data_IF_367047303602
#
_entry.id   IF_367047303602
#
_cell.length_a   1.000
_cell.length_b   1.000
_cell.length_c   1.000
_cell.angle_alpha   90.00
_cell.angle_beta   90.00
_cell.angle_gamma   90.00
#
_symmetry.space_group_name_H-M   'P 1'
#
loop_
_entity.id
_entity.type
_entity.pdbx_description
1 polymer ?
#
# COMPACT_ATOMS: atom_id res chain seq x y z
N UNK A 1 20.80 -11.42 45.39
CA UNK A 1 20.77 -12.14 44.86
C UNK A 1 19.70 -11.54 44.02
N UNK A 2 19.59 -10.77 43.10
CA UNK A 2 18.82 -10.52 42.45
C UNK A 2 19.50 -10.12 41.09
N UNK A 3 19.12 -10.39 39.63
CA UNK A 3 20.57 -10.27 38.82
C UNK A 3 19.30 -9.88 37.69
N UNK A 4 19.59 -8.16 37.48
CA UNK A 4 19.22 -8.13 36.35
C UNK A 4 19.02 -8.74 34.60
N UNK A 5 18.82 -8.76 34.06
CA UNK A 5 18.99 -9.41 32.30
C UNK A 5 18.61 -7.93 31.92
N UNK A 6 19.68 -7.94 30.75
CA UNK A 6 19.27 -6.54 29.83
C UNK A 6 18.48 -7.05 28.54
N UNK A 7 17.94 -6.14 28.36
CA UNK A 7 17.54 -5.84 26.66
C UNK A 7 18.06 -6.22 25.74
N UNK A 8 17.32 -7.45 25.17
CA UNK A 8 17.83 -7.89 23.87
C UNK A 8 17.02 -7.52 22.94
N UNK A 9 17.50 -6.18 22.20
CA UNK A 9 16.42 -5.55 21.19
C UNK A 9 16.09 -6.44 20.21
N UNK A 10 14.90 -6.55 19.51
CA UNK A 10 13.82 -7.42 18.72
C UNK A 10 14.70 -6.79 17.33
N UNK A 11 15.69 -7.28 16.90
CA UNK A 11 15.55 -7.17 15.09
C UNK A 11 14.75 -8.91 15.00
N UNK A 12 14.04 -8.66 13.54
CA UNK A 12 13.01 -9.68 13.30
C UNK A 12 11.76 -8.79 13.35
N UNK A 13 11.32 -8.27 12.78
CA UNK A 13 9.90 -8.23 12.82
C UNK A 13 8.90 -6.77 11.77
N UNK A 14 9.90 -5.33 11.69
CA UNK A 14 9.91 -4.73 10.42
C UNK A 14 10.43 -5.35 9.08
N UNK A 15 10.70 -6.44 9.01
CA UNK A 15 11.12 -7.49 7.32
C UNK A 15 9.95 -8.51 7.01
N UNK A 16 8.98 -8.12 6.94
CA UNK A 16 8.39 -9.09 6.00
C UNK A 16 9.14 -9.19 4.38
N UNK A 17 10.44 -8.90 4.61
CA UNK A 17 10.92 -9.57 3.20
C UNK A 17 11.43 -10.56 4.16
N UNK A 18 11.43 -11.48 4.37
CA UNK A 18 12.16 -12.82 5.29
C UNK A 18 13.31 -13.70 3.89
N UNK A 19 14.07 -13.28 4.42
CA UNK A 19 15.46 -14.01 3.25
C UNK A 19 15.36 -15.38 3.52
N UNK A 20 14.86 -15.82 1.71
CA UNK A 20 15.37 -16.61 1.53
C UNK A 20 16.99 -16.60 1.80
N UNK A 21 17.36 -17.68 2.71
CA UNK A 21 18.84 -17.91 2.00
C UNK A 21 19.89 -17.61 1.44
N UNK A 22 20.47 -16.57 1.25
CA UNK A 22 21.55 -16.07 0.52
C UNK A 22 22.12 -17.90 -0.22
N UNK A 23 21.67 -18.01 -1.18
CA UNK A 23 22.51 -18.76 -2.33
C UNK A 23 24.28 -17.93 -2.13
N UNK A 24 24.84 -18.63 -2.42
CA UNK A 24 25.80 -17.85 -2.17
C UNK A 24 27.02 -17.60 -3.38
N UNK A 25 25.96 -17.14 -4.31
CA UNK A 25 26.28 -16.77 -5.50
C UNK A 25 25.54 -15.23 -5.76
N UNK A 26 25.24 -14.79 -5.16
CA UNK A 26 24.70 -12.91 -4.75
C UNK A 26 23.79 -12.89 -5.50
N UNK A 27 23.07 -14.03 -6.46
CA UNK A 27 21.44 -13.65 -6.46
C UNK A 27 20.63 -13.14 -6.41
N UNK A 28 19.95 -12.07 -6.16
CA UNK A 28 18.92 -11.66 -5.33
C UNK A 28 17.40 -12.41 -6.20
N UNK A 29 16.58 -12.61 -5.45
CA UNK A 29 15.59 -13.68 -5.87
C UNK A 29 14.50 -12.80 -6.76
N UNK A 30 13.58 -13.29 -7.72
CA UNK A 30 13.62 -13.07 -8.27
C UNK A 30 12.15 -11.45 -8.53
N UNK A 31 12.83 -10.81 -9.01
CA UNK A 31 11.44 -9.49 -9.10
C UNK A 31 10.27 -10.19 -9.35
N UNK A 32 9.09 -9.24 -8.31
CA UNK A 32 7.94 -9.19 -8.71
C UNK A 32 7.28 -8.31 -9.41
N UNK A 33 8.00 -8.94 -10.45
CA UNK A 33 7.92 -8.67 -12.08
C UNK A 33 7.37 -9.75 -12.64
N UNK A 34 5.87 -9.84 -12.51
CA UNK A 34 5.30 -11.02 -13.10
C UNK A 34 5.48 -11.07 -14.61
N UNK A 35 6.39 -10.73 -15.25
CA UNK A 35 6.68 -11.23 -17.19
C UNK A 35 6.31 -11.93 -17.51
N UNK A 36 5.30 -12.19 -17.58
CA UNK A 36 4.77 -13.30 -18.09
C UNK A 36 5.00 -13.29 -20.13
N UNK A 37 5.53 -13.86 -20.96
CA UNK A 37 5.47 -13.61 -22.29
C UNK A 37 4.25 -13.65 -23.33
N UNK A 38 4.49 -13.23 -24.61
CA UNK A 38 3.41 -13.08 -25.60
C UNK A 38 2.62 -14.79 -25.50
N UNK A 39 1.30 -14.30 -25.60
CA UNK A 39 0.40 -14.95 -26.97
C UNK A 39 -0.54 -14.28 -26.92
N UNK A 40 -0.81 -14.07 -28.75
CA UNK A 40 -1.62 -13.38 -29.72
C UNK A 40 -3.19 -13.74 -29.22
N UNK A 41 -3.91 -12.80 -28.83
CA UNK A 41 -5.13 -12.83 -28.77
C UNK A 41 -5.84 -12.07 -30.04
N UNK A 42 -7.09 -11.87 -30.74
CA UNK A 42 -7.49 -11.20 -31.61
C UNK A 42 -7.64 -9.89 -31.36
N UNK A 43 -8.58 -8.80 -32.15
CA UNK A 43 -8.80 -7.92 -31.54
C UNK A 43 -10.85 -8.04 -32.39
N UNK A 44 -11.26 -7.61 -31.50
CA UNK A 44 -12.47 -7.33 -32.22
C UNK A 44 -12.97 -6.02 -31.67
N UNK A 45 -13.71 -5.54 -32.18
CA UNK A 45 -14.84 -3.70 -32.05
C UNK A 45 -16.09 -3.53 -31.96
N UNK A 46 -16.12 -3.12 -30.77
CA UNK A 46 -17.85 -1.90 -30.99
C UNK A 46 -18.82 -2.57 -30.04
N UNK A 47 -19.63 -2.41 -28.88
CA UNK A 47 -20.68 -1.94 -28.56
C UNK A 47 -20.90 -0.80 -28.15
N UNK A 48 -22.11 0.20 -28.54
CA UNK A 48 -22.82 1.03 -28.09
C UNK A 48 -23.75 1.16 -28.41
N UNK A 49 -24.56 1.91 -28.48
CA UNK A 49 -24.88 2.76 -27.14
C UNK A 49 -26.31 2.30 -25.93
N UNK A 50 -26.32 2.70 -24.84
CA UNK A 50 -26.71 2.43 -24.11
C UNK A 50 -28.28 2.73 -23.91
N UNK A 51 -29.14 2.59 -22.81
CA UNK A 51 -30.66 3.32 -21.98
C UNK A 51 -32.30 2.86 -22.52
N UNK A 52 -32.75 2.26 -22.02
CA UNK A 52 -33.21 3.67 -20.48
C UNK A 52 -33.62 2.81 -19.35
N UNK A 53 -33.53 3.73 -17.99
CA UNK A 53 -34.02 3.63 -16.66
C UNK A 53 -33.60 2.83 -15.47
N UNK A 54 -32.84 3.07 -15.02
CA UNK A 54 -32.45 3.04 -13.83
C UNK A 54 -31.78 3.65 -12.65
N UNK A 55 -31.72 5.28 -12.91
CA UNK A 55 -30.46 5.60 -12.05
C UNK A 55 -29.28 6.00 -12.55
N UNK A 56 -28.68 7.43 -12.81
CA UNK A 56 -27.70 7.67 -13.28
C UNK A 56 -26.36 8.03 -12.36
N UNK A 57 -25.57 7.44 -12.92
CA UNK A 57 -24.24 7.33 -11.96
C UNK A 57 -23.10 8.30 -12.62
N UNK A 58 -22.78 9.20 -12.20
CA UNK A 58 -21.97 10.52 -12.79
C UNK A 58 -20.87 9.94 -11.78
N UNK A 59 -19.14 10.92 -12.30
CA UNK A 59 -17.97 10.49 -12.05
C UNK A 59 -18.07 10.72 -10.38
N UNK A 60 -17.23 9.83 -9.41
CA UNK A 60 -16.71 9.56 -8.00
C UNK A 60 -17.69 8.57 -7.02
N UNK A 61 -17.98 7.48 -7.60
CA UNK A 61 -19.15 6.62 -7.44
C UNK A 61 -18.77 5.66 -6.24
N UNK A 62 -17.28 5.59 -5.96
CA UNK A 62 -16.91 5.19 -4.44
C UNK A 62 -16.44 6.41 -3.37
N UNK A 63 -16.62 7.73 -3.75
CA UNK A 63 -16.08 8.68 -2.80
C UNK A 63 -17.64 9.40 -2.21
N UNK A 64 -17.76 10.15 -1.14
CA UNK A 64 -19.11 11.26 -1.47
C UNK A 64 -18.47 12.68 -1.37
N UNK A 65 -18.19 13.34 -2.60
CA UNK A 65 -18.45 14.80 -2.53
C UNK A 65 -18.76 15.48 -1.16
N UNK A 66 -19.62 15.17 -0.30
CA UNK A 66 -19.93 15.28 0.96
C UNK A 66 -19.64 15.34 1.91
N UNK A 67 -18.77 14.47 1.45
CA UNK A 67 -17.75 13.75 3.11
C UNK A 67 -16.25 13.69 3.05
N UNK A 68 -15.40 13.76 3.94
CA UNK A 68 -14.23 13.67 3.89
C UNK A 68 -13.08 13.41 2.63
N UNK A 69 -13.62 11.82 1.96
CA UNK A 69 -12.91 10.92 1.06
C UNK A 69 -13.50 12.00 -0.04
N UNK A 70 -14.44 12.21 -0.42
CA UNK A 70 -14.80 12.82 -1.69
C UNK A 70 -14.16 14.45 -1.50
N UNK A 71 -14.04 14.94 -0.11
CA UNK A 71 -13.54 16.02 -0.58
C UNK A 71 -11.67 16.29 -0.54
N UNK A 72 -11.43 15.11 -0.32
CA UNK A 72 -9.96 14.83 -0.24
C UNK A 72 -9.42 15.18 -1.96
N UNK A 73 -8.38 16.59 -1.97
CA UNK A 73 -7.68 16.47 -3.46
C UNK A 73 -6.29 16.65 -3.50
N UNK A 74 -5.70 16.62 -4.26
CA UNK A 74 -4.20 16.61 -4.68
C UNK A 74 -3.85 16.41 -6.19
N UNK A 75 -3.14 17.54 -6.42
CA UNK A 75 -2.24 17.70 -7.84
C UNK A 75 -1.53 16.33 -8.29
N UNK A 76 -2.59 15.85 -9.29
CA UNK A 76 -1.69 15.01 -10.04
C UNK A 76 -0.32 14.94 -10.48
N UNK A 77 0.31 13.90 -10.33
CA UNK A 77 1.87 13.53 -10.82
C UNK A 77 1.96 14.49 -12.24
N UNK A 78 3.06 15.44 -12.54
CA UNK A 78 3.39 15.73 -13.76
C UNK A 78 3.89 14.87 -14.37
N UNK A 79 3.56 14.03 -15.14
CA UNK A 79 4.30 13.03 -15.91
C UNK A 79 4.53 12.99 -17.04
N UNK A 80 4.33 14.19 -17.62
CA UNK A 80 5.26 15.17 -18.83
C UNK A 80 6.48 15.37 -19.05
N UNK A 81 6.87 15.91 -17.32
CA UNK A 81 8.02 16.54 -16.99
C UNK A 81 9.02 15.92 -17.53
N UNK A 82 9.51 16.52 -18.08
CA UNK A 82 11.27 15.81 -19.04
C UNK A 82 11.87 15.71 -17.81
N UNK A 83 12.85 14.41 -18.04
CA UNK A 83 14.05 14.27 -17.66
C UNK A 83 15.15 13.74 -18.14
N UNK A 84 15.23 14.21 -18.87
CA UNK A 84 15.84 13.91 -19.85
C UNK A 84 17.81 15.11 -19.74
N UNK A 85 17.03 15.76 -18.93
CA UNK A 85 18.56 16.75 -18.24
C UNK A 85 18.84 16.19 -17.12
N UNK A 86 18.05 15.06 -16.00
CA UNK A 86 18.70 14.57 -15.02
C UNK A 86 19.62 13.64 -15.30
N UNK A 87 20.79 13.79 -14.97
CA UNK A 87 22.08 12.65 -15.53
C UNK A 87 22.39 12.25 -14.37
N UNK A 88 22.36 10.74 -14.49
CA UNK A 88 22.87 10.03 -13.28
C UNK A 88 24.62 9.88 -13.68
N UNK A 89 24.75 10.18 -12.13
CA UNK A 89 26.23 10.57 -11.78
C UNK A 89 26.67 8.74 -10.93
N UNK A 90 26.34 7.91 -10.84
CA UNK A 90 26.52 6.56 -9.95
C UNK A 90 26.10 7.18 -8.72
N UNK A 91 25.48 7.87 -8.14
CA UNK A 91 24.80 8.34 -6.94
C UNK A 91 23.36 8.37 -6.83
N UNK A 92 22.60 7.37 -5.55
CA UNK A 92 21.16 6.94 -5.87
C UNK A 92 20.42 8.34 -5.51
N UNK A 93 20.94 8.41 -4.30
CA UNK A 93 20.56 9.64 -3.32
C UNK A 93 20.06 10.86 -4.26
N UNK A 94 21.05 11.67 -4.84
CA UNK A 94 20.51 12.88 -5.33
C UNK A 94 20.01 12.33 -6.62
N UNK A 95 20.15 11.52 -7.62
CA UNK A 95 19.51 11.08 -8.61
C UNK A 95 17.84 11.15 -8.59
N UNK A 96 17.31 10.02 -7.60
CA UNK A 96 16.18 9.63 -6.84
C UNK A 96 15.58 11.12 -6.56
N UNK A 97 16.18 11.86 -5.42
CA UNK A 97 15.56 13.29 -5.16
C UNK A 97 15.61 13.75 -6.58
N UNK A 98 16.47 14.18 -8.11
CA UNK A 98 16.30 14.68 -9.05
C UNK A 98 15.01 14.58 -9.42
N UNK A 99 14.76 12.99 -10.09
CA UNK A 99 13.56 12.82 -10.15
C UNK A 99 12.42 12.74 -9.65
N UNK A 100 12.41 12.70 -8.41
CA UNK A 100 10.82 12.19 -7.81
C UNK A 100 10.71 13.80 -7.50
N UNK A 101 11.84 14.93 -7.03
CA UNK A 101 11.40 16.76 -7.05
C UNK A 101 10.62 16.78 -8.47
N UNK A 102 11.05 16.20 -9.50
CA UNK A 102 10.37 16.84 -10.76
C UNK A 102 8.88 16.35 -11.28
N UNK A 103 9.06 14.79 -10.93
CA UNK A 103 7.76 14.16 -11.07
C UNK A 103 6.67 13.86 -9.91
N UNK A 104 7.47 13.68 -8.84
CA UNK A 104 6.69 13.07 -7.55
C UNK A 104 6.46 13.42 -6.28
N UNK A 105 6.47 14.77 -6.03
CA UNK A 105 7.22 15.64 -5.23
C UNK A 105 7.18 14.89 -3.39
N UNK A 106 5.94 14.76 -3.49
CA UNK A 106 5.07 13.42 -2.29
C UNK A 106 6.35 12.85 -2.26
N UNK A 107 6.63 12.16 -3.34
CA UNK A 107 7.35 10.64 -3.41
C UNK A 107 8.84 11.24 -3.08
N UNK A 108 9.64 12.51 -2.99
CA UNK A 108 10.73 13.01 -3.02
C UNK A 108 10.76 13.39 -1.46
N UNK A 109 9.57 13.67 -0.68
CA UNK A 109 9.42 13.98 0.96
C UNK A 109 9.55 12.96 1.12
N UNK A 110 8.63 11.89 0.97
CA UNK A 110 9.22 10.61 2.07
C UNK A 110 10.06 9.69 1.68
N UNK A 111 11.17 9.86 0.78
CA UNK A 111 12.63 9.20 0.59
C UNK A 111 12.81 10.02 1.68
N UNK A 112 13.48 11.44 1.84
CA UNK A 112 14.21 12.12 2.17
C UNK A 112 13.92 12.21 3.43
N UNK A 113 12.49 12.00 3.98
CA UNK A 113 12.06 11.47 5.43
C UNK A 113 12.66 10.37 5.80
N UNK A 114 12.71 9.07 4.90
CA UNK A 114 12.81 7.57 5.45
C UNK A 114 14.25 7.93 5.53
N UNK A 115 15.28 8.28 4.87
CA UNK A 115 16.50 8.28 5.17
C UNK A 115 17.03 8.85 6.63
N UNK A 116 16.41 9.84 6.72
CA UNK A 116 16.14 10.11 8.83
C UNK A 116 16.15 8.79 9.73
N UNK A 117 16.02 7.60 9.47
CA UNK A 117 15.66 6.77 9.90
C UNK A 117 16.93 6.01 9.44
N UNK A 118 17.81 6.09 10.46
CA UNK A 118 19.27 5.34 10.45
C UNK A 118 19.02 4.05 11.05
N UNK A 119 18.12 3.73 11.61
CA UNK A 119 17.64 2.03 12.41
C UNK A 119 18.60 1.18 11.65
N UNK A 120 18.52 1.00 10.13
CA UNK A 120 18.96 -0.13 9.28
C UNK A 120 20.34 -0.03 8.70
N UNK A 121 20.79 1.17 9.40
CA UNK A 121 22.90 1.21 8.52
C UNK A 121 22.95 1.36 7.81
N UNK A 122 22.14 2.20 6.65
CA UNK A 122 22.04 2.88 5.32
C UNK A 122 20.89 3.60 4.96
N UNK A 123 21.05 4.57 4.07
CA UNK A 123 19.70 5.12 3.75
C UNK A 123 18.67 4.26 2.93
N UNK A 124 17.92 4.46 3.04
CA UNK A 124 16.84 3.42 2.68
C UNK A 124 16.55 3.35 1.21
N UNK A 125 16.34 4.45 0.02
CA UNK A 125 16.64 4.45 -1.38
C UNK A 125 18.21 3.82 -1.69
N UNK A 126 18.92 3.38 -1.06
CA UNK A 126 20.62 3.07 -1.13
C UNK A 126 20.27 1.24 -1.09
N UNK A 127 19.37 1.53 0.03
CA UNK A 127 18.97 -0.64 0.87
C UNK A 127 17.91 -0.88 -0.53
N UNK A 128 17.14 -0.31 -1.29
CA UNK A 128 15.95 -0.69 -2.16
C UNK A 128 16.12 -0.20 -3.61
N UNK A 129 17.32 0.62 -3.91
CA UNK A 129 17.57 0.54 -5.37
C UNK A 129 18.66 -0.87 -5.46
N UNK A 130 19.66 -1.03 -4.79
CA UNK A 130 19.90 -2.12 -4.38
C UNK A 130 21.70 -2.03 -5.31
N UNK A 131 21.94 -2.61 -6.19
CA UNK A 131 23.43 -2.15 -6.57
C UNK A 131 23.09 -1.85 -8.56
N UNK A 132 22.43 -0.45 -8.99
CA UNK A 132 21.79 0.28 -10.20
C UNK A 132 23.13 0.01 -10.50
N UNK A 133 23.61 -0.04 -12.00
CA UNK A 133 24.39 0.67 -12.64
C UNK A 133 24.24 1.56 -13.93
N UNK A 134 22.84 1.81 -13.75
CA UNK A 134 22.22 3.21 -14.62
C UNK A 134 21.28 4.20 -14.04
N UNK A 135 20.65 5.24 -14.42
CA UNK A 135 19.71 5.89 -14.44
C UNK A 135 18.20 5.50 -14.30
N UNK A 136 18.18 4.33 -15.46
CA UNK A 136 17.10 3.39 -15.97
C UNK A 136 17.52 2.21 -14.67
N UNK A 137 18.25 1.88 -14.33
CA UNK A 137 17.80 0.61 -13.23
C UNK A 137 17.32 1.23 -11.97
N UNK A 138 17.82 2.63 -11.91
CA UNK A 138 17.31 3.21 -10.43
C UNK A 138 15.61 3.63 -10.91
N UNK A 139 15.39 4.15 -12.28
CA UNK A 139 13.48 4.45 -12.11
C UNK A 139 12.78 3.05 -11.86
N UNK A 140 13.33 1.60 -12.69
CA UNK A 140 12.96 0.26 -12.37
C UNK A 140 12.29 0.13 -11.02
N UNK A 141 13.32 0.85 -10.11
CA UNK A 141 13.47 0.42 -8.53
C UNK A 141 12.52 1.66 -7.80
N UNK A 142 12.11 2.64 -8.91
CA UNK A 142 11.76 3.95 -7.96
C UNK A 142 10.31 3.88 -7.40
N UNK A 143 9.50 2.95 -7.57
CA UNK A 143 8.27 2.44 -7.01
C UNK A 143 8.58 1.62 -5.73
N UNK A 144 9.51 0.86 -5.49
CA UNK A 144 9.74 0.26 -4.62
C UNK A 144 10.68 1.31 -3.74
N UNK A 145 11.39 1.90 -3.93
CA UNK A 145 12.21 2.69 -3.09
C UNK A 145 11.39 3.79 -2.78
N UNK A 146 10.42 4.59 -2.88
CA UNK A 146 9.11 5.18 -2.65
C UNK A 146 8.36 4.55 -1.68
N UNK A 147 7.76 3.34 -1.89
CA UNK A 147 7.23 2.77 -1.18
C UNK A 147 7.57 2.10 0.56
N UNK A 148 9.12 1.75 0.35
CA UNK A 148 10.35 1.16 1.47
C UNK A 148 10.60 2.37 2.15
N UNK A 149 11.05 3.83 1.86
CA UNK A 149 11.20 4.57 2.30
C UNK A 149 9.87 5.29 3.05
N UNK A 150 8.75 5.12 2.61
CA UNK A 150 7.63 5.48 2.75
C UNK A 150 7.39 5.04 4.47
N UNK A 151 7.50 3.91 4.32
CA UNK A 151 7.63 2.93 5.84
C UNK A 151 8.65 3.47 6.84
N UNK A 152 9.42 3.94 6.37
CA UNK A 152 10.97 4.26 7.03
C UNK A 152 10.52 5.31 7.43
N UNK A 153 9.77 6.32 6.80
CA UNK A 153 9.62 8.01 6.69
C UNK A 153 8.58 7.71 8.40
N UNK A 154 7.55 6.94 7.77
CA UNK A 154 5.87 6.72 8.99
C UNK A 154 6.50 6.02 10.56
N UNK A 155 7.54 5.11 10.74
CA UNK A 155 7.92 4.85 11.83
C UNK A 155 8.86 5.96 12.45
N UNK A 156 9.62 6.65 11.74
CA UNK A 156 10.90 7.80 12.40
C UNK A 156 9.73 8.71 13.26
N UNK A 157 8.17 9.19 11.98
CA UNK A 157 7.56 10.16 12.93
C UNK A 157 6.82 9.23 14.13
N UNK A 158 6.18 8.23 14.07
CA UNK A 158 5.63 7.16 15.28
C UNK A 158 6.55 6.77 16.32
N UNK A 159 5.49 7.44 17.65
CA UNK A 159 6.20 6.79 18.62
C UNK A 159 5.06 6.20 19.89
N UNK A 160 5.71 5.36 20.48
CA UNK A 160 4.63 4.51 21.37
C UNK A 160 4.05 4.27 21.27
N UNK A 161 1.90 4.37 21.41
CA UNK A 161 1.12 4.07 20.90
C UNK A 161 0.66 4.77 20.03
N UNK A 162 1.74 5.83 19.35
CA UNK A 162 0.91 6.86 18.06
C UNK A 162 1.89 6.61 16.73
N UNK A 163 0.50 6.34 15.90
CA UNK A 163 0.73 5.67 14.78
C UNK A 163 0.66 7.20 13.74
N UNK A 164 1.68 7.77 12.94
CA UNK A 164 2.00 8.74 12.27
C UNK A 164 2.06 8.03 10.34
N UNK A 165 1.56 8.56 9.57
CA UNK A 165 1.14 9.04 8.33
C UNK A 165 1.53 10.39 7.82
N UNK A 166 2.56 10.36 7.09
CA UNK A 166 2.23 11.68 5.85
C UNK A 166 1.70 11.43 4.46
N UNK A 167 1.34 11.73 4.23
CA UNK A 167 0.47 11.68 2.83
C UNK A 167 0.81 12.76 2.03
N UNK A 168 1.10 14.06 2.44
CA UNK A 168 1.71 15.10 1.56
C UNK A 168 2.57 16.31 2.33
N UNK A 169 3.34 17.29 1.95
CA UNK A 169 3.79 18.02 2.79
C UNK A 169 3.03 18.98 3.53
N UNK A 170 1.74 18.93 3.15
CA UNK A 170 0.71 19.65 4.12
C UNK A 170 -0.48 19.05 4.92
N UNK A 171 -0.49 17.45 4.98
CA UNK A 171 -1.27 16.58 5.35
C UNK A 171 -0.42 15.32 6.18
N UNK A 172 -0.41 15.28 7.34
CA UNK A 172 -0.07 14.17 8.06
C UNK A 172 -1.59 13.81 9.06
N UNK A 173 -1.39 12.82 9.25
CA UNK A 173 -2.50 11.92 10.08
C UNK A 173 -1.56 11.70 11.59
N UNK A 174 -1.99 11.40 12.36
CA UNK A 174 -1.59 10.66 13.33
C UNK A 174 -2.72 10.25 14.25
N UNK A 175 -2.33 9.09 14.68
CA UNK A 175 -4.04 7.93 15.31
C UNK A 175 -3.03 6.90 17.04
N UNK A 176 -3.68 6.97 17.46
CA UNK A 176 -3.38 6.28 18.77
C UNK A 176 -4.18 4.75 18.87
N UNK A 177 -2.99 4.29 19.25
CA UNK A 177 -3.44 2.65 20.03
C UNK A 177 -4.09 1.63 18.43
N UNK A 178 -4.00 1.80 17.25
CA UNK A 178 -4.37 1.23 16.26
C UNK A 178 -3.73 -0.09 16.09
N UNK A 179 -2.73 -0.36 17.28
CA UNK A 179 -2.21 -1.91 16.88
C UNK A 179 -3.00 -3.00 17.65
N UNK A 180 -2.35 -4.09 17.39
CA UNK A 180 -2.97 -5.62 17.98
C UNK A 180 -2.54 -5.07 19.86
N UNK A 181 -3.52 -5.66 19.90
CA UNK A 181 -3.95 -5.66 21.98
C UNK A 181 -2.25 -6.48 22.77
N UNK A 182 -2.07 -7.40 21.97
CA UNK A 182 -0.04 -8.08 22.11
C UNK A 182 0.44 -7.38 22.06
N UNK A 183 0.58 -6.10 21.16
CA UNK A 183 1.54 -4.99 20.80
C UNK A 183 1.03 -3.68 21.14
N UNK A 184 0.49 -3.35 22.30
CA UNK A 184 0.35 -2.31 22.87
C UNK A 184 -0.95 -1.44 22.60
N UNK A 185 -1.50 -1.98 21.36
CA UNK A 185 -3.02 -1.08 20.80
C UNK A 185 -4.04 -1.54 21.52
N UNK A 186 -5.22 -1.48 20.40
CA UNK A 186 -7.06 -1.82 21.09
C UNK A 186 -7.21 -2.48 20.12
N UNK A 187 -6.74 -3.33 18.73
CA UNK A 187 -7.30 -3.73 17.87
C UNK A 187 -6.67 -4.95 17.74
N UNK A 188 -6.90 -5.87 16.78
CA UNK A 188 -6.29 -7.55 16.83
C UNK A 188 -5.78 -7.91 15.61
N UNK A 189 -4.70 -8.57 15.68
CA UNK A 189 -4.19 -9.06 14.78
C UNK A 189 -4.46 -9.14 12.89
N UNK A 190 -3.61 -8.78 11.94
CA UNK A 190 -4.51 -8.27 10.96
C UNK A 190 -4.65 -10.24 10.14
N UNK A 191 -3.77 -10.69 10.19
CA UNK A 191 -3.52 -12.41 10.39
C UNK A 191 -5.70 -12.84 10.63
N UNK A 192 -5.85 -12.41 11.47
CA UNK A 192 -7.44 -13.02 11.59
C UNK A 192 -8.01 -12.85 10.46
N UNK A 193 -8.23 -11.68 9.37
CA UNK A 193 -9.07 -11.74 8.17
C UNK A 193 -8.81 -12.99 8.28
N UNK A 194 -8.45 -13.47 7.65
CA UNK A 194 -7.59 -15.05 6.65
C UNK A 194 -8.83 -15.99 7.34
N UNK A 195 -9.54 -15.83 8.16
CA UNK A 195 -10.69 -16.80 8.87
C UNK A 195 -11.93 -16.02 8.43
N UNK A 196 -12.15 -14.91 7.92
CA UNK A 196 -13.70 -14.31 7.87
C UNK A 196 -14.23 -14.98 6.23
N UNK A 197 -15.54 -14.62 6.24
CA UNK A 197 -16.33 -15.23 5.16
C UNK A 197 -15.51 -14.82 3.92
N UNK A 198 -15.15 -13.78 3.88
CA UNK A 198 -14.50 -13.50 2.56
C UNK A 198 -13.28 -14.41 2.03
N UNK A 199 -12.40 -14.22 2.94
CA UNK A 199 -11.10 -15.28 2.65
C UNK A 199 -11.17 -15.76 1.28
N UNK A 200 -12.24 -16.71 1.43
CA UNK A 200 -12.21 -17.97 0.59
C UNK A 200 -12.59 -17.02 -1.16
N UNK A 201 -12.65 -15.93 -1.14
CA UNK A 201 -12.93 -14.92 -2.69
C UNK A 201 -11.85 -14.84 -3.33
N UNK A 202 -10.83 -15.01 -2.35
CA UNK A 202 -9.41 -15.16 -3.40
C UNK A 202 -8.32 -15.83 -2.12
N UNK A 203 -8.07 -17.13 -2.14
CA UNK A 203 -7.45 -17.41 -1.46
C UNK A 203 -5.89 -17.22 -1.49
N UNK A 204 -5.06 -17.01 -0.21
CA UNK A 204 -3.12 -17.36 -0.44
C UNK A 204 -2.67 -17.55 -1.57
N UNK A 205 -1.90 -17.20 -2.50
CA UNK A 205 -0.84 -17.98 -3.13
C UNK A 205 -0.22 -19.11 -2.43
N UNK A 206 0.40 -19.44 -1.23
CA UNK A 206 0.90 -20.61 -0.93
C UNK A 206 2.33 -20.40 -1.03
N UNK A 207 3.38 -19.37 -1.11
CA UNK A 207 4.05 -18.70 -1.65
C UNK A 207 4.71 -19.04 -3.13
N UNK A 208 3.51 -18.94 -3.79
CA UNK A 208 3.65 -18.58 -5.12
C UNK A 208 3.05 -17.25 -5.68
N UNK A 209 2.88 -16.84 -7.12
CA UNK A 209 2.88 -15.58 -7.70
C UNK A 209 1.57 -16.10 -8.89
N UNK A 210 0.74 -15.39 -9.21
CA UNK A 210 -0.21 -14.96 -10.15
C UNK A 210 -1.70 -14.56 -10.32
N UNK A 211 -2.10 -14.74 -10.83
CA UNK A 211 -3.77 -14.01 -11.65
C UNK A 211 -4.76 -15.34 -10.66
N UNK A 212 -5.70 -14.94 -10.04
CA UNK A 212 -6.43 -15.53 -9.02
C UNK A 212 -6.28 -16.06 -7.86
N UNK A 213 -4.57 -15.96 -7.41
CA UNK A 213 -4.65 -16.02 -5.85
C UNK A 213 -3.94 -14.35 -5.45
N UNK A 214 -3.98 -14.53 -4.02
CA UNK A 214 -3.30 -13.39 -3.30
C UNK A 214 -2.05 -13.55 -2.90
N UNK A 215 -1.37 -13.01 -3.16
CA UNK A 215 0.22 -13.22 -3.30
C UNK A 215 0.41 -11.97 -2.21
N UNK A 216 -0.20 -11.55 -1.64
CA UNK A 216 -0.24 -10.63 -1.11
C UNK A 216 -0.88 -10.98 0.65
N UNK A 217 -1.77 -11.93 0.85
CA UNK A 217 -1.78 -13.05 1.87
C UNK A 217 -0.92 -13.54 2.41
N UNK A 218 0.06 -14.06 1.46
CA UNK A 218 1.55 -14.64 1.89
C UNK A 218 1.97 -13.88 2.47
N UNK A 219 2.40 -12.44 2.60
CA UNK A 219 2.93 -11.67 2.73
C UNK A 219 2.48 -11.01 4.33
N UNK A 220 1.32 -10.45 4.37
CA UNK A 220 1.08 -9.44 4.77
C UNK A 220 -0.02 -10.13 6.39
N UNK A 221 -0.57 -11.26 5.59
CA UNK A 221 -1.88 -11.82 6.65
C UNK A 221 -1.15 -13.44 7.06
N UNK A 222 0.41 -13.82 6.76
CA UNK A 222 0.78 -14.81 7.15
C UNK A 222 1.25 -14.55 8.78
N UNK A 223 0.89 -15.18 9.63
CA UNK A 223 1.20 -15.74 10.94
C UNK A 223 -0.08 -15.70 12.02
N UNK A 224 0.41 -16.42 13.32
CA UNK A 224 -0.23 -17.45 13.89
C UNK A 224 -0.15 -16.34 15.45
N UNK A 225 -1.28 -15.35 15.47
CA UNK A 225 -1.17 -14.65 17.39
C UNK A 225 -1.12 -15.07 18.27
N UNK A 226 -1.66 -16.25 18.28
CA UNK A 226 -1.91 -16.96 19.94
C UNK A 226 -0.64 -18.28 19.78
N UNK A 227 0.57 -18.30 19.14
CA UNK A 227 1.40 -18.79 19.23
C UNK A 227 2.59 -18.80 19.98
N UNK A 228 2.40 -17.32 20.50
CA UNK A 228 3.54 -16.63 21.16
C UNK A 228 4.77 -16.12 20.40
N UNK A 229 5.03 -16.18 19.14
CA UNK A 229 6.19 -15.85 18.54
C UNK A 229 5.60 -14.57 17.78
N UNK A 230 6.22 -14.18 16.64
CA UNK A 230 6.05 -12.89 16.07
C UNK A 230 6.18 -13.49 14.99
N UNK A 231 5.42 -12.82 13.59
CA UNK A 231 5.12 -12.88 12.53
C UNK A 231 4.40 -11.57 12.08
N UNK A 232 4.78 -11.19 10.65
CA UNK A 232 4.18 -9.84 10.09
C UNK A 232 2.61 -9.72 10.34
N UNK A 233 1.84 -11.26 10.14
CA UNK A 233 0.46 -10.66 10.29
C UNK A 233 -0.50 -10.66 11.91
N UNK A 234 0.83 -10.58 12.77
CA UNK A 234 0.34 -9.89 13.99
C UNK A 234 0.42 -9.07 14.30
N UNK A 235 0.38 -8.40 13.61
CA UNK A 235 0.10 -6.53 13.73
C UNK A 235 -0.71 -5.91 13.18
N UNK A 236 -1.22 -5.13 14.38
CA UNK A 236 -2.84 -4.39 14.23
C UNK A 236 -3.07 -3.96 12.94
N UNK A 237 -4.39 -2.88 13.12
CA UNK A 237 -4.80 -1.96 12.35
C UNK A 237 -4.09 -0.98 11.84
N UNK A 238 -3.05 -0.42 12.73
CA UNK A 238 -2.55 0.74 12.27
C UNK A 238 -1.40 0.18 10.94
N UNK A 239 -0.83 -0.48 11.11
CA UNK A 239 0.08 -1.53 10.27
C UNK A 239 -0.74 -1.78 8.94
N UNK A 240 -2.02 -2.11 9.00
CA UNK A 240 -2.48 -2.71 7.69
C UNK A 240 -3.08 -1.23 7.33
N UNK A 241 -3.28 -0.47 7.72
CA UNK A 241 -3.22 0.72 7.09
C UNK A 241 -2.36 1.73 6.96
N UNK A 242 -1.25 1.56 7.29
CA UNK A 242 0.32 2.06 7.19
C UNK A 242 0.62 1.31 5.36
N UNK A 243 0.43 0.37 5.38
CA UNK A 243 0.45 -0.22 4.31
C UNK A 243 -0.40 0.07 3.08
N UNK A 244 -1.57 0.24 3.38
CA UNK A 244 -2.64 1.21 2.37
C UNK A 244 -1.74 2.64 2.13
N UNK A 245 -1.52 3.40 2.99
CA UNK A 245 -0.74 4.68 2.32
C UNK A 245 0.13 4.29 1.93
N UNK A 246 1.22 2.99 1.74
CA UNK A 246 2.19 3.36 1.01
C UNK A 246 1.77 2.66 -0.57
N UNK A 247 0.76 1.53 -0.80
CA UNK A 247 0.32 1.29 -1.70
C UNK A 247 -0.41 2.46 -2.42
N UNK A 248 -0.96 3.25 -1.91
CA UNK A 248 -1.29 5.15 -2.46
C UNK A 248 -0.10 5.27 -2.88
N UNK A 249 0.92 5.32 -2.51
CA UNK A 249 1.70 6.08 -2.76
C UNK A 249 3.18 5.36 -4.10
N UNK A 250 2.49 4.26 -3.89
CA UNK A 250 2.88 3.04 -4.60
C UNK A 250 2.40 3.44 -6.33
N UNK A 251 0.85 3.50 -6.24
CA UNK A 251 0.01 3.55 -7.25
C UNK A 251 0.39 5.43 -7.92
N UNK A 252 0.85 5.99 -7.21
CA UNK A 252 0.64 7.64 -7.18
C UNK A 252 2.25 8.00 -8.29
N UNK A 253 3.49 7.32 -7.64
CA UNK A 253 4.44 7.45 -8.16
C UNK A 253 4.63 6.21 -9.43
N UNK A 254 4.15 5.03 -9.60
CA UNK A 254 3.77 4.49 -10.79
C UNK A 254 3.49 4.93 -11.91
N UNK A 255 2.27 5.55 -11.56
CA UNK A 255 1.85 6.68 -12.69
C UNK A 255 2.61 7.78 -13.09
N UNK A 256 3.35 8.47 -12.02
CA UNK A 256 4.27 9.36 -12.32
C UNK A 256 5.43 8.97 -13.48
N UNK A 257 5.76 7.82 -13.26
CA UNK A 257 6.82 7.20 -14.03
C UNK A 257 6.43 5.94 -15.39
N UNK A 258 5.25 5.89 -15.58
CA UNK A 258 4.25 5.10 -16.44
C UNK A 258 4.87 4.88 -18.11
N UNK A 259 5.25 6.37 -18.60
CA UNK A 259 5.87 6.85 -19.65
C UNK A 259 7.44 6.25 -19.62
N UNK A 260 8.37 5.45 -18.66
CA UNK A 260 9.46 5.59 -18.27
C UNK A 260 9.36 3.96 -18.32
N UNK A 261 8.17 2.71 -18.36
CA UNK A 261 8.33 1.68 -18.28
C UNK A 261 8.59 0.96 -19.76
N UNK A 262 9.68 -0.18 -19.46
CA UNK A 262 10.38 -0.73 -20.47
C UNK A 262 8.82 -1.62 -21.54
N UNK A 263 8.93 -1.13 -22.63
CA UNK A 263 7.64 -1.76 -23.64
C UNK A 263 7.22 -3.13 -22.55
N UNK A 264 6.03 -3.87 -22.57
CA UNK A 264 5.19 -4.86 -22.39
C UNK A 264 5.87 -5.43 -20.72
N UNK A 265 6.05 -4.52 -20.11
CA UNK A 265 6.46 -4.40 -18.23
C UNK A 265 4.91 -3.89 -17.80
N UNK A 266 4.73 -4.48 -16.41
CA UNK A 266 3.59 -4.45 -16.23
C UNK A 266 3.93 -4.36 -14.66
N UNK A 267 3.53 -3.37 -13.43
CA UNK A 267 3.59 -3.45 -12.13
C UNK A 267 2.43 -3.89 -11.74
N UNK A 268 2.25 -4.51 -10.58
CA UNK A 268 1.12 -4.95 -9.64
C UNK A 268 0.35 -3.39 -8.90
N UNK A 269 1.09 -2.56 -9.23
CA UNK A 269 0.71 -0.75 -8.35
C UNK A 269 -0.54 -0.95 -8.37
N UNK A 270 -1.81 -1.04 -8.86
CA UNK A 270 -3.22 -0.84 -8.66
C UNK A 270 -3.76 -2.17 -8.04
N UNK A 271 -3.19 -3.79 -7.96
CA UNK A 271 -3.66 -4.54 -7.65
C UNK A 271 -3.44 -4.96 -5.96
N UNK A 272 -1.97 -4.24 -5.99
CA UNK A 272 -1.74 -4.36 -4.78
C UNK A 272 -2.47 -2.31 -3.85
N UNK A 273 -2.88 -1.43 -4.15
CA UNK A 273 -4.07 -1.01 -3.76
C UNK A 273 -5.08 -1.09 -3.47
N UNK A 274 -5.97 -1.76 -4.53
CA UNK A 274 -6.76 -2.71 -4.04
C UNK A 274 -7.01 -4.28 -3.10
N UNK A 275 -6.37 -4.85 -3.41
CA UNK A 275 -5.93 -5.48 -2.41
C UNK A 275 -6.36 -4.72 -1.06
N UNK A 276 -5.46 -4.04 -0.61
CA UNK A 276 -5.21 -3.09 0.94
C UNK A 276 -6.45 -2.26 1.03
N UNK A 277 -7.34 -1.80 0.13
CA UNK A 277 -8.23 -1.83 0.89
C UNK A 277 -9.73 -2.94 0.75
N UNK A 278 -9.26 -3.95 0.43
CA UNK A 278 -10.40 -4.88 0.34
C UNK A 278 -10.03 -5.24 2.24
N UNK A 279 -8.91 -5.39 2.36
CA UNK A 279 -8.71 -6.19 3.81
C UNK A 279 -8.83 -4.79 4.39
N UNK A 280 -8.69 -3.13 4.77
CA UNK A 280 -9.27 -2.30 5.30
C UNK A 280 -10.55 -2.84 5.32
N UNK A 281 -11.63 -2.95 4.61
CA UNK A 281 -12.99 -2.96 4.52
C UNK A 281 -13.02 -4.79 5.54
N UNK A 282 -12.92 -5.47 5.19
CA UNK A 282 -12.42 -6.94 5.69
C UNK A 282 -11.88 -6.83 7.27
N UNK A 283 -11.49 -5.81 7.58
CA UNK A 283 -11.14 -5.51 8.75
C UNK A 283 -12.29 -4.88 9.55
N UNK A 284 -12.58 -4.63 8.84
CA UNK A 284 -13.84 -3.27 9.64
C UNK A 284 -14.92 -3.77 9.82
N UNK A 285 -15.34 -5.07 9.10
CA UNK A 285 -16.60 -5.74 8.90
C UNK A 285 -16.47 -6.57 10.15
N UNK A 286 -15.23 -7.02 10.24
CA UNK A 286 -14.73 -8.30 10.80
C UNK A 286 -14.53 -7.34 12.33
N UNK A 287 -13.98 -6.53 12.51
CA UNK A 287 -14.21 -5.67 14.15
C UNK A 287 -15.92 -5.14 14.29
N UNK A 288 -16.43 -5.28 13.35
CA UNK A 288 -18.06 -4.40 13.66
C UNK A 288 -18.73 -5.63 14.23
N UNK A 289 -18.15 -7.24 13.81
CA UNK A 289 -19.01 -8.06 14.09
C UNK A 289 -18.57 -9.04 15.41
N UNK A 290 -17.52 -9.20 15.42
CA UNK A 290 -16.36 -9.62 16.39
C UNK A 290 -15.66 -9.41 17.32
N UNK A 291 -15.16 -8.05 17.12
CA UNK A 291 -14.51 -7.19 18.10
C UNK A 291 -14.90 -5.63 18.27
N UNK A 292 -16.33 -5.63 19.11
CA UNK A 292 -16.43 -3.96 19.51
C UNK A 292 -15.48 -2.91 19.72
N UNK A 293 -14.66 -3.52 20.62
CA UNK A 293 -13.41 -2.96 21.39
C UNK A 293 -12.70 -2.27 20.11
N UNK A 294 -11.95 -3.59 19.15
CA UNK A 294 -11.30 -2.99 18.14
C UNK A 294 -12.23 -1.80 17.25
N UNK A 295 -13.63 -2.22 16.90
CA UNK A 295 -14.41 -1.63 16.12
C UNK A 295 -14.35 0.12 16.87
N UNK A 296 -14.76 0.32 18.12
CA UNK A 296 -15.25 1.19 18.75
C UNK A 296 -13.26 1.81 18.61
N UNK A 297 -12.11 1.41 18.89
CA UNK A 297 -11.18 2.40 18.69
C UNK A 297 -10.87 2.75 16.84
N UNK A 298 -11.37 1.80 16.05
CA UNK A 298 -11.27 2.14 14.68
C UNK A 298 -11.91 2.70 13.97
N UNK A 299 -13.35 3.47 14.54
CA UNK A 299 -14.43 3.95 14.14
C UNK A 299 -14.40 5.67 15.58
N UNK A 300 -13.57 5.43 16.19
CA UNK A 300 -13.58 7.02 16.84
C UNK A 300 -12.90 8.14 15.65
N UNK A 301 -12.95 9.49 16.01
CA UNK A 301 -12.98 10.21 15.33
C UNK A 301 -11.43 10.84 14.42
N UNK A 302 -10.36 10.06 15.12
CA UNK A 302 -8.80 9.97 14.39
C UNK A 302 -8.94 9.00 13.41
N UNK A 303 -9.46 7.88 13.61
CA UNK A 303 -9.07 6.52 12.74
C UNK A 303 -10.31 7.07 11.67
N UNK A 304 -11.65 7.18 11.72
CA UNK A 304 -12.20 7.36 10.79
C UNK A 304 -12.06 8.41 9.29
N UNK A 305 -11.68 9.52 10.51
CA UNK A 305 -11.20 10.96 9.40
C UNK A 305 -10.08 10.39 8.56
N UNK A 306 -9.07 9.17 9.16
CA UNK A 306 -7.61 8.76 8.51
C UNK A 306 -8.51 7.64 7.58
N UNK A 307 -8.75 7.17 7.78
CA UNK A 307 -9.73 6.15 7.07
C UNK A 307 -10.51 6.70 5.50
N UNK A 308 -11.18 7.57 6.00
CA UNK A 308 -12.03 8.26 4.91
C UNK A 308 -10.97 9.36 4.08
N UNK A 309 -10.25 9.82 4.47
CA UNK A 309 -8.97 10.85 4.13
C UNK A 309 -8.28 10.09 2.52
N UNK A 310 -7.47 8.76 3.42
CA UNK A 310 -6.76 7.81 2.68
C UNK A 310 -7.44 7.00 1.51
N UNK A 311 -9.16 6.85 1.79
CA UNK A 311 -9.72 6.11 0.39
C UNK A 311 -9.76 6.91 -0.18
N UNK A 312 -10.23 8.34 0.00
CA UNK A 312 -10.45 9.56 -0.95
C UNK A 312 -9.20 9.56 -1.97
N UNK A 313 -8.02 9.49 -1.46
CA UNK A 313 -7.15 9.63 -2.16
C UNK A 313 -6.37 8.42 -2.63
N UNK A 314 -7.31 7.38 -2.10
CA UNK A 314 -6.64 5.85 -2.87
C UNK A 314 -8.01 6.05 -4.46
N UNK A 315 -8.51 6.32 -4.49
CA UNK A 315 -9.99 6.65 -5.27
C UNK A 315 -9.39 7.72 -6.72
N UNK A 316 -8.63 8.76 -6.08
CA UNK A 316 -8.07 9.67 -6.80
C UNK A 316 -7.54 9.26 -7.57
N UNK A 317 -6.38 8.11 -7.38
CA UNK A 317 -5.27 7.50 -8.34
C UNK A 317 -6.09 6.25 -9.05
N UNK A 318 -7.04 5.48 -8.61
CA UNK A 318 -7.57 4.46 -9.08
C UNK A 318 -8.61 5.13 -10.17
N UNK A 319 -9.05 6.19 -9.79
CA UNK A 319 -9.59 6.67 -11.24
C UNK A 319 -8.98 6.85 -12.24
N UNK A 320 -8.06 7.67 -11.77
CA UNK A 320 -6.92 8.78 -13.13
C UNK A 320 -6.27 7.69 -13.77
N UNK A 321 -5.87 6.57 -13.15
CA UNK A 321 -5.40 5.54 -13.64
C UNK A 321 -5.86 4.35 -14.18
N UNK A 322 -7.23 4.27 -14.05
CA UNK A 322 -8.31 3.61 -14.73
C UNK A 322 -7.77 3.52 -16.72
N UNK A 323 -7.53 2.10 -16.85
CA UNK A 323 -7.34 1.39 -18.00
C UNK A 323 -5.99 1.21 -18.75
N UNK A 324 -5.28 1.91 -17.63
CA UNK A 324 -3.50 1.80 -17.59
C UNK A 324 -2.82 0.28 -17.31
N UNK A 325 -3.43 -0.39 -18.50
CA UNK A 325 -2.82 -2.01 -18.55
C UNK A 325 -1.29 -2.11 -18.18
N UNK A 326 -0.46 -0.58 -17.88
CA UNK A 326 1.33 -1.35 -17.67
C UNK A 326 0.72 -1.19 -16.06
N UNK A 327 -0.31 -1.11 -14.93
CA UNK A 327 -0.02 -0.41 -13.45
C UNK A 327 -0.85 -1.64 -13.32
N UNK A 328 -1.06 -2.74 -13.65
CA UNK A 328 -2.63 -3.93 -12.71
C UNK A 328 -2.08 -5.10 -13.82
N UNK A 329 -2.05 -5.88 -12.97
CA UNK A 329 -2.07 -7.30 -13.00
C UNK A 329 -3.42 -8.05 -13.33
N UNK A 330 -3.86 -8.03 -12.03
CA UNK A 330 -5.02 -8.75 -12.11
C UNK A 330 -6.17 -7.73 -11.64
N UNK A 331 -6.08 -6.36 -11.72
CA UNK A 331 -6.51 -5.34 -10.87
C UNK A 331 -8.23 -5.39 -11.23
N UNK A 332 -8.75 -6.03 -12.27
CA UNK A 332 -10.07 -5.87 -12.71
C UNK A 332 -10.74 -6.89 -11.66
N UNK A 333 -10.12 -8.08 -11.46
CA UNK A 333 -10.59 -9.02 -10.13
C UNK A 333 -10.50 -8.20 -8.74
N UNK A 334 -9.49 -7.74 -8.31
CA UNK A 334 -9.84 -7.28 -6.89
C UNK A 334 -10.47 -5.88 -7.12
N UNK A 335 -10.82 -5.34 -7.78
CA UNK A 335 -11.85 -4.16 -8.12
C UNK A 335 -13.18 -4.70 -8.21
N UNK A 336 -13.79 -5.72 -8.43
CA UNK A 336 -14.89 -6.64 -7.88
C UNK A 336 -15.10 -6.96 -6.72
N UNK A 337 -13.62 -7.31 -6.01
CA UNK A 337 -13.84 -7.32 -4.68
C UNK A 337 -13.68 -6.30 -3.57
N UNK A 338 -13.11 -5.54 -4.16
CA UNK A 338 -13.08 -3.71 -2.99
C UNK A 338 -14.68 -3.10 -3.27
N UNK A 339 -15.44 -3.41 -4.68
CA UNK A 339 -16.51 -2.65 -5.24
C UNK A 339 -17.98 -3.25 -4.18
N UNK A 340 -17.68 -4.63 -4.06
CA UNK A 340 -18.30 -5.62 -3.02
C UNK A 340 -19.50 -4.53 -2.65
N UNK A 341 -20.85 -4.26 -2.24
CA UNK A 341 -21.61 -3.36 -1.41
C UNK A 341 -21.92 -4.12 -0.02
N UNK A 342 -21.61 -5.20 -0.16
CA UNK A 342 -21.60 -5.42 1.20
C UNK A 342 -20.53 -5.34 1.98
N UNK A 343 -19.14 -5.01 1.46
CA UNK A 343 -17.78 -4.46 2.24
C UNK A 343 -17.82 -3.12 2.08
N UNK A 344 -18.01 -2.75 0.99
CA UNK A 344 -18.00 -1.26 0.92
C UNK A 344 -19.20 -0.51 1.83
N UNK A 345 -20.51 -1.35 2.18
CA UNK A 345 -20.78 -0.80 3.48
C UNK A 345 -20.07 -0.56 4.43
N UNK A 346 -19.13 -0.92 5.17
CA UNK A 346 -18.26 -0.42 5.97
C UNK A 346 -17.21 0.69 5.92
N UNK A 347 -17.03 1.23 4.43
CA UNK A 347 -17.15 2.69 4.71
C UNK A 347 -18.18 3.33 4.66
N UNK A 348 -19.55 3.22 4.15
CA UNK A 348 -20.66 4.16 4.25
C UNK A 348 -20.76 4.40 5.78
N UNK A 349 -20.67 3.33 6.60
CA UNK A 349 -21.15 3.78 7.95
C UNK A 349 -19.54 4.46 8.84
N UNK A 350 -18.63 4.33 8.02
CA UNK A 350 -17.66 5.46 8.71
C UNK A 350 -18.22 7.07 8.10
N UNK A 351 -18.78 7.55 7.03
CA UNK A 351 -19.49 8.28 6.49
C UNK A 351 -20.49 8.46 7.34
N UNK A 352 -21.68 8.08 8.03
CA UNK A 352 -22.51 8.11 8.39
C UNK A 352 -22.41 8.58 9.94
N UNK A 353 -21.41 7.94 10.47
CA UNK A 353 -20.15 8.38 12.04
C UNK A 353 -19.79 9.65 11.64
N UNK A 354 -19.45 10.41 10.42
CA UNK A 354 -18.64 11.54 10.47
C UNK A 354 -19.89 12.15 10.54
N UNK A 355 -20.90 11.99 10.08
CA UNK A 355 -22.40 13.04 9.76
C UNK A 355 -22.35 13.38 8.09
N UNK A 356 -21.75 12.98 6.95
CA UNK A 356 -21.97 12.75 5.69
C UNK A 356 -22.58 10.92 5.64
#
# INVERSE_FOLDING_TARGET
MIRFAFASITLLSLVGCDGAVASPDGSLPPLEDGGVGRDGGEVTPDAGPGDPDGGMLPPGMYVDPMCTDGQYAEAPPPVDADLSDVMWTGEVGPYVDAVLDRRYPTGALLVRGGRENTRFGQDCDALFAGSPSSGEDVIDRIGVIVHECGHFHDLNLSSGPTSVYELTAELRLSCDRGDATDRGGDTFARSRINDDDQASRRAPCGGGGGRGCDSYADIYLDGDPDDGMFDGGDQGFNMLFEETVQYVNSLAVAWAFVDQMAPGRSTSARDGLLTFLWYVERYLRRARLEDPTAYARITDPCWRDAILTVWGRAWLFLEATEGMSALGIDDAALFELVTDPELLSEIERLRELEGC
#
